data_IF_662180599251
#
_entry.id   IF_662180599251
#
_cell.length_a   1.000
_cell.length_b   1.000
_cell.length_c   1.000
_cell.angle_alpha   90.00
_cell.angle_beta   90.00
_cell.angle_gamma   90.00
#
_symmetry.space_group_name_H-M   'P 1'
#
loop_
_entity.id
_entity.type
_entity.pdbx_description
1 polymer ?
#
# COMPACT_ATOMS: atom_id res chain seq x y z
N UNK A 1 -4.69 17.24 -11.22
CA UNK A 1 -4.64 17.16 -8.96
C UNK A 1 -3.95 16.26 -9.68
N UNK A 2 -3.47 15.69 -8.50
CA UNK A 2 -2.54 14.26 -8.13
C UNK A 2 -3.24 13.31 -8.74
N UNK A 3 -4.35 12.83 -8.31
CA UNK A 3 -5.51 11.48 -8.79
C UNK A 3 -4.80 11.83 -10.00
N UNK A 4 -5.00 12.50 -11.32
CA UNK A 4 -5.77 12.83 -12.58
C UNK A 4 -4.43 12.36 -13.37
N UNK A 5 -3.24 12.73 -12.69
CA UNK A 5 -1.72 12.48 -13.22
C UNK A 5 -1.66 10.73 -12.69
N UNK A 6 -2.04 10.46 -11.44
CA UNK A 6 -2.19 9.31 -11.03
C UNK A 6 -2.57 7.85 -12.09
N UNK A 7 -4.03 8.31 -12.20
CA UNK A 7 -4.70 7.42 -13.23
C UNK A 7 -4.54 7.38 -14.53
N UNK A 8 -3.88 8.50 -15.48
CA UNK A 8 -3.62 8.42 -16.73
C UNK A 8 -2.09 7.62 -16.99
N UNK A 9 -1.42 7.17 -15.58
CA UNK A 9 -0.34 5.83 -15.81
C UNK A 9 -0.73 4.59 -15.13
N UNK A 10 -1.73 4.63 -15.49
CA UNK A 10 -2.72 2.84 -15.48
C UNK A 10 -2.08 2.48 -14.72
N UNK A 11 -1.92 2.80 -13.36
CA UNK A 11 -1.80 1.95 -11.80
C UNK A 11 -2.64 0.84 -11.70
N UNK A 12 -1.19 -0.52 -11.52
CA UNK A 12 -1.89 -1.74 -11.54
C UNK A 12 -2.80 -1.76 -9.93
N UNK A 13 -3.78 -2.72 -10.13
CA UNK A 13 -4.95 -2.60 -9.00
C UNK A 13 -4.32 -4.50 -8.24
N UNK A 14 -4.66 -4.25 -7.09
CA UNK A 14 -4.40 -5.40 -6.59
C UNK A 14 -5.62 -5.50 -5.59
N UNK A 15 -6.04 -7.08 -5.72
CA UNK A 15 -7.25 -7.55 -5.32
C UNK A 15 -6.76 -8.47 -3.88
N UNK A 16 -6.32 -8.97 -3.86
CA UNK A 16 -5.66 -9.63 -2.37
C UNK A 16 -5.50 -11.01 -2.85
N UNK A 17 -4.10 -11.26 -3.19
CA UNK A 17 -3.16 -12.74 -3.67
C UNK A 17 -2.80 -13.40 -2.26
N UNK A 18 -2.79 -14.65 -2.42
CA UNK A 18 -2.48 -15.72 -1.61
C UNK A 18 -0.46 -15.39 -1.86
N UNK A 19 0.30 -14.97 -2.91
CA UNK A 19 1.21 -14.70 -3.15
C UNK A 19 2.01 -14.21 -3.08
N UNK A 20 2.64 -13.89 -1.84
CA UNK A 20 3.67 -12.76 -1.89
C UNK A 20 4.31 -11.77 -3.22
N UNK A 21 5.04 -12.65 -4.04
CA UNK A 21 5.56 -12.17 -5.01
C UNK A 21 4.70 -11.06 -5.76
N UNK A 22 3.13 -11.24 -5.78
CA UNK A 22 1.92 -10.63 -6.73
C UNK A 22 1.93 -9.31 -5.89
N UNK A 23 1.94 -9.63 -4.14
CA UNK A 23 2.02 -8.07 -3.16
C UNK A 23 3.59 -7.19 -3.78
N UNK A 24 4.85 -7.58 -3.64
CA UNK A 24 5.86 -7.33 -4.06
C UNK A 24 5.62 -6.32 -5.54
N UNK A 25 4.84 -7.10 -6.49
CA UNK A 25 5.19 -6.71 -7.57
C UNK A 25 3.90 -5.51 -7.62
N UNK A 26 3.34 -5.46 -6.90
CA UNK A 26 2.07 -4.20 -7.07
C UNK A 26 2.57 -3.38 -6.23
N UNK A 27 3.27 -3.35 -5.04
CA UNK A 27 3.84 -2.10 -4.80
C UNK A 27 5.21 -1.24 -5.00
N UNK A 28 6.31 -2.52 -5.85
CA UNK A 28 6.91 -2.52 -6.79
C UNK A 28 6.72 -0.98 -7.70
N UNK A 29 5.41 -1.35 -8.54
CA UNK A 29 5.00 -0.56 -9.73
C UNK A 29 4.10 0.42 -9.52
N UNK A 30 3.65 0.60 -8.15
CA UNK A 30 3.08 1.55 -7.58
C UNK A 30 4.25 2.69 -6.93
N UNK A 31 4.83 2.21 -6.31
CA UNK A 31 6.07 3.15 -6.28
C UNK A 31 6.77 3.47 -7.18
N UNK A 32 6.74 3.03 -8.63
CA UNK A 32 7.26 3.91 -9.68
C UNK A 32 6.30 4.45 -10.41
N UNK A 33 5.27 4.45 -10.38
CA UNK A 33 4.14 5.51 -10.30
C UNK A 33 4.41 6.78 -9.59
N UNK A 34 4.25 6.73 -8.50
CA UNK A 34 4.52 7.97 -7.54
C UNK A 34 6.11 8.49 -7.63
N UNK A 35 7.28 7.55 -8.16
CA UNK A 35 8.72 8.30 -8.50
C UNK A 35 8.09 9.03 -9.49
N UNK A 36 7.59 8.53 -10.68
CA UNK A 36 7.38 8.89 -11.71
C UNK A 36 6.44 10.75 -12.02
N UNK A 37 5.45 10.57 -10.80
CA UNK A 37 4.81 11.55 -10.30
C UNK A 37 5.41 12.72 -9.22
N UNK A 38 6.21 12.25 -9.13
CA UNK A 38 6.85 12.99 -7.60
C UNK A 38 6.55 13.37 -7.04
N UNK A 39 5.71 11.67 -6.58
CA UNK A 39 4.28 12.45 -5.44
C UNK A 39 5.03 12.74 -3.61
N UNK A 40 4.35 13.28 -3.20
CA UNK A 40 4.78 13.48 -1.53
C UNK A 40 4.13 12.54 -0.71
N UNK A 41 4.74 12.29 0.30
CA UNK A 41 4.79 10.83 1.08
C UNK A 41 3.02 10.41 1.55
N UNK A 42 2.87 11.71 1.76
CA UNK A 42 1.16 11.86 2.60
C UNK A 42 0.15 11.54 1.73
N UNK A 43 0.14 12.05 -0.03
CA UNK A 43 -0.30 11.49 -1.02
C UNK A 43 -0.54 10.42 -1.25
N UNK A 44 0.79 9.32 -1.36
CA UNK A 44 1.08 7.82 -1.41
C UNK A 44 0.01 7.07 -0.92
N UNK A 45 -0.24 7.19 0.65
CA UNK A 45 -1.40 6.63 1.68
C UNK A 45 -2.97 7.15 0.65
N UNK A 46 -3.53 7.87 0.03
CA UNK A 46 -4.71 8.37 -0.25
C UNK A 46 -4.17 7.87 -1.80
N UNK A 47 -3.60 7.38 -2.29
CA UNK A 47 -3.36 6.90 -3.88
C UNK A 47 -3.72 5.47 -3.54
N UNK A 48 -2.59 5.12 -3.44
CA UNK A 48 -2.40 3.13 -3.06
C UNK A 48 -3.69 2.76 -2.40
N UNK A 49 -4.81 3.16 -1.82
CA UNK A 49 -5.61 2.55 -1.39
C UNK A 49 -7.01 2.62 -2.44
N UNK A 50 -6.90 3.36 -4.01
CA UNK A 50 -7.69 3.71 -4.31
C UNK A 50 -7.57 2.43 -5.65
N UNK A 51 -5.88 1.62 -5.24
CA UNK A 51 -5.71 0.69 -6.18
C UNK A 51 -6.51 -0.86 -5.63
N UNK A 52 -6.37 -0.51 -4.37
CA UNK A 52 -7.06 -1.97 -4.02
C UNK A 52 -8.42 -2.50 -4.04
N UNK A 53 -8.95 -3.58 -4.57
CA UNK A 53 -9.89 -4.10 -4.80
C UNK A 53 -10.26 -5.29 -4.17
N UNK A 54 -11.82 -6.04 -3.42
CA UNK A 54 -12.02 -6.88 -3.14
C UNK A 54 -11.26 -6.77 -1.96
N UNK A 55 -10.73 -8.26 -2.02
CA UNK A 55 -10.09 -8.25 -0.44
C UNK A 55 -9.23 -7.80 0.40
N UNK A 56 -8.48 -7.00 -0.80
CA UNK A 56 -7.46 -5.99 -0.20
C UNK A 56 -7.85 -4.56 0.19
N UNK A 57 -9.18 -4.67 -0.55
CA UNK A 57 -9.79 -2.88 -0.01
C UNK A 57 -10.44 -3.55 1.38
N UNK A 58 -10.81 -4.01 1.39
CA UNK A 58 -11.54 -4.11 2.68
C UNK A 58 -11.16 -4.52 3.70
N UNK A 59 -9.45 -5.43 3.85
CA UNK A 59 -8.42 -5.26 4.85
C UNK A 59 -8.25 -3.82 4.96
N UNK A 60 -8.27 -3.15 3.95
CA UNK A 60 -7.15 -1.54 3.96
C UNK A 60 -8.41 -0.88 5.16
N UNK A 61 -9.85 -1.07 4.68
CA UNK A 61 -11.14 -0.41 5.96
C UNK A 61 -10.31 -1.17 7.26
N UNK A 62 -10.40 -2.13 7.28
CA UNK A 62 -10.43 -2.94 8.62
C UNK A 62 -8.95 -2.74 9.51
N UNK A 63 -7.80 -2.24 8.90
CA UNK A 63 -7.04 -2.11 9.19
C UNK A 63 -7.18 -0.21 9.66
N UNK A 64 -7.46 0.25 8.85
CA UNK A 64 -7.79 2.00 9.09
C UNK A 64 -8.46 2.33 10.65
N UNK A 65 -9.62 1.04 10.96
CA UNK A 65 -9.75 1.31 11.82
C UNK A 65 -9.22 0.62 13.05
N UNK A 66 -8.53 -0.45 12.90
CA UNK A 66 -8.14 -1.25 14.32
C UNK A 66 -6.60 -0.64 14.50
N UNK A 67 -6.06 -0.99 13.26
CA UNK A 67 -4.31 -0.49 13.32
C UNK A 67 -4.36 0.94 13.61
N UNK A 68 -4.89 1.66 12.77
CA UNK A 68 -4.66 3.16 12.93
C UNK A 68 -5.52 3.98 13.50
N UNK A 69 -6.74 3.57 14.54
CA UNK A 69 -7.62 4.13 15.45
C UNK A 69 -8.79 5.24 14.35
N UNK A 70 -8.70 5.14 13.51
CA UNK A 70 -9.91 5.53 12.63
C UNK A 70 -8.81 7.15 12.38
N UNK A 71 -7.86 7.27 12.14
CA UNK A 71 -6.70 8.60 11.66
C UNK A 71 -7.21 8.78 10.30
N UNK A 72 -7.12 10.01 10.01
CA UNK A 72 -7.18 10.12 8.16
C UNK A 72 -5.92 9.54 7.56
N UNK A 73 -5.78 9.13 6.43
CA UNK A 73 -5.10 8.21 4.87
C UNK A 73 -3.94 9.53 5.46
N UNK A 74 -4.09 10.84 4.99
CA UNK A 74 -3.25 11.39 4.92
C UNK A 74 -2.82 12.30 6.36
N UNK A 75 -2.31 11.42 7.56
CA UNK A 75 -2.30 11.35 8.75
C UNK A 75 -1.07 9.90 9.07
N UNK A 76 -1.17 9.46 7.67
CA UNK A 76 0.07 7.68 7.57
C UNK A 76 0.74 8.00 7.20
N UNK A 77 2.22 7.82 7.42
CA UNK A 77 3.01 7.09 6.65
C UNK A 77 3.20 6.42 5.58
N UNK A 78 3.45 6.82 4.42
CA UNK A 78 3.95 5.50 3.38
C UNK A 78 4.41 4.18 3.83
N UNK A 79 5.23 4.69 5.06
CA UNK A 79 6.03 3.58 5.41
C UNK A 79 5.30 2.70 6.59
N UNK A 80 4.32 3.31 7.38
CA UNK A 80 3.25 2.77 8.30
C UNK A 80 2.83 2.09 7.71
N UNK A 81 2.19 2.40 5.97
CA UNK A 81 1.27 1.58 5.36
C UNK A 81 2.04 0.67 4.79
N UNK A 82 3.02 0.06 4.34
CA UNK A 82 4.00 -0.66 4.22
C UNK A 82 4.13 -1.77 5.19
N UNK A 83 4.73 -1.38 6.39
CA UNK A 83 4.76 -2.43 7.31
C UNK A 83 3.26 -3.12 7.24
N UNK A 84 2.44 -2.60 7.54
CA UNK A 84 1.12 -3.15 7.93
C UNK A 84 0.65 -3.85 6.42
N UNK A 85 1.16 -3.64 5.33
CA UNK A 85 0.67 -4.36 4.24
C UNK A 85 1.44 -5.62 4.41
N UNK A 86 2.70 -5.64 4.27
CA UNK A 86 3.82 -6.38 4.48
C UNK A 86 3.40 -7.30 5.63
N UNK A 87 3.24 -7.08 7.07
CA UNK A 87 2.72 -7.81 7.71
C UNK A 87 1.26 -8.97 7.17
N UNK A 88 0.58 -8.57 6.42
CA UNK A 88 -0.45 -8.98 6.17
C UNK A 88 -0.42 -9.87 5.02
N UNK A 89 0.10 -9.04 4.12
CA UNK A 89 0.55 -9.78 2.55
C UNK A 89 1.82 -10.73 2.27
N UNK A 90 2.80 -10.45 3.60
CA UNK A 90 4.26 -10.92 3.07
C UNK A 90 4.26 -11.90 5.02
N UNK A 91 3.36 -12.68 5.01
CA UNK A 91 3.45 -13.02 6.78
C UNK A 91 4.60 -13.95 6.99
N UNK A 92 5.56 -14.65 6.38
CA UNK A 92 6.41 -15.00 6.32
C UNK A 92 8.35 -14.67 5.71
N UNK A 93 9.26 -13.61 5.64
CA UNK A 93 10.64 -13.91 5.25
C UNK A 93 11.23 -12.78 6.47
N UNK A 94 10.18 -11.86 6.84
CA UNK A 94 11.26 -10.85 8.18
C UNK A 94 11.57 -10.94 9.99
N UNK A 95 11.82 -12.13 10.08
CA UNK A 95 11.81 -12.42 11.38
C UNK A 95 13.09 -13.13 11.70
N UNK A 96 14.51 -13.45 10.28
CA UNK A 96 15.59 -13.82 10.47
C UNK A 96 16.62 -12.90 10.50
N UNK A 97 16.28 -11.63 10.18
CA UNK A 97 17.35 -10.35 10.84
C UNK A 97 17.58 -9.68 11.74
N UNK A 98 16.84 -9.87 12.74
CA UNK A 98 16.69 -9.42 14.26
C UNK A 98 17.41 -10.21 15.16
N UNK A 99 18.44 -11.40 14.93
CA UNK A 99 19.44 -12.05 15.43
C UNK A 99 20.56 -11.81 15.42
N UNK A 100 20.89 -10.48 15.57
CA UNK A 100 22.62 -10.24 15.22
C UNK A 100 22.67 -10.06 16.97
#
# INVERSE_FOLDING_TARGET
MQVEKFLRLQPPTYSGGPNPDTAEHWVHEIERVFATMRCLAADKVVLAPYQLRGFALEWWRLKMQTTFAGRTEEAITWLEFLDVFNDTFFPIQVQQVKRE
#
